data_IF_072067097250
#
_entry.id   IF_072067097250
#
_cell.length_a   1.000
_cell.length_b   1.000
_cell.length_c   1.000
_cell.angle_alpha   90.00
_cell.angle_beta   90.00
_cell.angle_gamma   90.00
#
_symmetry.space_group_name_H-M   'P 1'
#
loop_
_entity.id
_entity.type
_entity.pdbx_description
1 polymer ?
#
# COMPACT_ATOMS: atom_id res chain seq x y z
N UNK A 1 -24.07 5.76 -11.33
CA UNK A 1 -22.88 4.50 -10.46
C UNK A 1 -21.78 5.36 -10.76
N UNK A 2 -20.78 5.83 -10.47
CA UNK A 2 -19.63 6.48 -11.08
C UNK A 2 -19.09 5.25 -12.21
N UNK A 3 -18.59 6.18 -13.30
CA UNK A 3 -18.64 6.18 -15.03
C UNK A 3 -16.78 5.67 -15.09
N UNK A 4 -16.65 4.27 -14.23
CA UNK A 4 -15.11 4.27 -14.78
C UNK A 4 -15.49 3.28 -15.31
N UNK A 5 -14.79 3.00 -16.86
CA UNK A 5 -14.80 1.97 -17.34
C UNK A 5 -13.22 0.93 -17.25
N UNK A 6 -12.49 1.12 -16.40
CA UNK A 6 -11.40 0.30 -16.01
C UNK A 6 -10.95 1.37 -14.93
N UNK A 7 -10.45 -0.16 -14.53
CA UNK A 7 -9.70 0.17 -12.88
C UNK A 7 -8.65 1.38 -12.36
N UNK A 8 -7.85 1.65 -13.93
CA UNK A 8 -7.22 2.74 -13.78
C UNK A 8 -7.63 3.67 -13.60
N UNK A 9 -9.11 4.26 -14.13
CA UNK A 9 -9.21 5.42 -13.25
C UNK A 9 -10.13 5.52 -12.17
N UNK A 10 -9.83 4.61 -11.68
CA UNK A 10 -10.19 4.71 -9.61
C UNK A 10 -9.40 5.34 -9.12
N UNK A 11 -9.65 6.81 -9.00
CA UNK A 11 -9.39 7.52 -8.08
C UNK A 11 -8.16 6.88 -6.64
N UNK A 12 -9.06 5.83 -5.94
CA UNK A 12 -8.40 4.94 -4.71
C UNK A 12 -7.24 4.04 -5.09
N UNK A 13 -7.35 3.73 -6.54
CA UNK A 13 -6.45 2.76 -6.78
C UNK A 13 -5.08 3.79 -7.23
N UNK A 14 -5.09 4.94 -8.10
CA UNK A 14 -4.01 5.99 -8.41
C UNK A 14 -3.54 5.94 -6.91
N UNK A 15 -3.97 6.21 -5.82
CA UNK A 15 -3.20 6.78 -4.44
C UNK A 15 -2.72 5.60 -4.04
N UNK A 16 -3.33 4.17 -4.32
CA UNK A 16 -2.69 3.14 -4.19
C UNK A 16 -1.19 2.79 -4.65
N UNK A 17 -1.39 3.29 -5.73
CA UNK A 17 0.16 3.31 -6.82
C UNK A 17 1.12 4.07 -6.22
N UNK A 18 0.50 5.18 -5.93
CA UNK A 18 1.61 6.43 -5.56
C UNK A 18 2.36 6.11 -3.99
N UNK A 19 1.21 5.25 -3.45
CA UNK A 19 2.16 4.65 -1.61
C UNK A 19 2.99 3.70 -2.26
N UNK A 20 2.71 2.82 -2.95
CA UNK A 20 3.39 1.56 -3.65
C UNK A 20 5.01 2.27 -4.17
N UNK A 21 4.84 3.47 -4.84
CA UNK A 21 6.14 4.26 -5.24
C UNK A 21 7.09 4.97 -3.95
N UNK A 22 6.09 5.14 -3.23
CA UNK A 22 6.55 6.39 -1.98
C UNK A 22 7.34 4.88 -1.54
N UNK A 23 6.54 3.91 -1.06
CA UNK A 23 7.55 2.39 0.10
C UNK A 23 8.36 2.16 -0.87
N UNK A 24 8.65 1.84 -2.29
CA UNK A 24 9.80 1.27 -2.71
C UNK A 24 11.09 2.45 -3.11
N UNK A 25 10.41 3.83 -3.12
CA UNK A 25 11.85 4.60 -2.48
C UNK A 25 12.17 4.87 -1.02
N UNK A 26 11.26 4.15 0.00
CA UNK A 26 11.73 3.76 1.50
C UNK A 26 12.32 2.77 1.52
N UNK A 27 12.23 1.72 0.56
CA UNK A 27 13.21 0.73 0.79
C UNK A 27 14.01 0.48 -0.03
N UNK A 28 14.64 1.38 -0.45
CA UNK A 28 16.13 1.47 -1.47
C UNK A 28 16.95 2.63 -0.55
N UNK A 29 16.17 3.11 0.13
CA UNK A 29 16.94 3.97 0.95
C UNK A 29 17.82 2.66 2.45
N UNK A 30 19.52 2.73 2.67
CA UNK A 30 20.04 2.46 4.21
C UNK A 30 19.36 2.62 4.93
N UNK A 31 19.43 1.81 6.13
CA UNK A 31 19.57 0.24 5.79
C UNK A 31 18.84 -1.31 5.13
N UNK A 32 17.35 -0.37 4.56
CA UNK A 32 16.49 -1.22 4.09
C UNK A 32 17.08 -2.18 2.93
N UNK A 33 17.52 -1.13 2.34
CA UNK A 33 17.85 -1.84 0.44
C UNK A 33 18.94 -3.20 0.86
N UNK A 34 19.35 -3.28 2.09
CA UNK A 34 20.33 -4.47 2.78
C UNK A 34 19.77 -5.61 3.32
N UNK A 35 18.25 -5.13 3.85
CA UNK A 35 17.26 -5.97 4.94
C UNK A 35 16.46 -6.65 4.04
N UNK A 36 16.97 -7.47 3.08
CA UNK A 36 16.23 -7.83 1.75
C UNK A 36 14.40 -8.59 2.24
N UNK A 37 14.71 -8.94 3.67
CA UNK A 37 13.51 -9.41 4.60
C UNK A 37 11.92 -8.25 4.28
N UNK A 38 13.15 -7.23 5.30
CA UNK A 38 11.68 -6.21 5.65
C UNK A 38 11.47 -5.69 4.12
N UNK A 39 12.80 -5.02 3.45
CA UNK A 39 12.22 -4.44 2.06
C UNK A 39 10.70 -5.28 1.33
N UNK A 40 11.10 -6.68 1.05
CA UNK A 40 10.12 -7.59 0.08
C UNK A 40 8.64 -7.79 0.81
N UNK A 41 8.74 -7.78 2.17
CA UNK A 41 7.55 -7.80 2.60
C UNK A 41 6.38 -6.13 3.06
N UNK A 42 7.27 -4.85 2.96
CA UNK A 42 6.89 -3.99 3.03
C UNK A 42 6.61 -3.04 1.72
N UNK A 43 7.16 -3.87 -0.04
CA UNK A 43 7.00 -3.66 -0.73
C UNK A 43 5.80 -4.67 -1.15
N UNK A 44 5.98 -5.39 -1.09
CA UNK A 44 4.79 -6.53 -1.37
C UNK A 44 3.66 -6.11 -1.15
N UNK A 45 3.22 -5.71 0.61
CA UNK A 45 2.15 -5.42 1.37
C UNK A 45 1.67 -4.05 0.36
N UNK A 46 2.75 -2.97 0.21
CA UNK A 46 2.24 -2.10 -0.96
C UNK A 46 1.44 -2.23 -2.04
N UNK A 47 2.07 -3.04 -2.72
CA UNK A 47 1.57 -3.66 -3.76
C UNK A 47 0.53 -4.03 -3.62
N UNK A 48 0.06 -4.81 -2.91
CA UNK A 48 -1.01 -5.70 -2.60
C UNK A 48 -2.37 -4.72 -2.13
N UNK A 49 -1.89 -3.14 -2.00
CA UNK A 49 -3.08 -2.51 -1.52
C UNK A 49 -3.92 -2.14 -3.54
N UNK A 50 -3.00 -2.21 -4.49
CA UNK A 50 -3.62 -1.78 -5.75
C UNK A 50 -3.90 -2.74 -6.58
N UNK A 51 -3.44 -4.14 -6.06
CA UNK A 51 -3.74 -4.95 -6.50
C UNK A 51 -5.08 -5.71 -6.73
N UNK A 52 -5.18 -5.77 -4.68
CA UNK A 52 -6.98 -5.90 -4.55
C UNK A 52 -8.00 -4.92 -4.51
N UNK A 53 -7.49 -4.00 -5.24
CA UNK A 53 -8.45 -2.84 -5.44
C UNK A 53 -8.41 -3.13 -7.33
N UNK A 54 -7.94 -3.44 -7.64
CA UNK A 54 -8.03 -4.15 -9.41
C UNK A 54 -8.25 -5.41 -9.72
N UNK A 55 -7.99 -6.01 -9.18
CA UNK A 55 -8.73 -7.52 -9.17
C UNK A 55 -9.98 -7.36 -8.55
N UNK A 56 -10.20 -6.70 -8.04
CA UNK A 56 -11.79 -6.81 -7.16
C UNK A 56 -12.99 -5.84 -8.15
N UNK A 57 -12.03 -4.79 -8.58
CA UNK A 57 -13.02 -4.24 -10.20
C UNK A 57 -13.05 -5.22 -10.89
N UNK A 58 -12.45 -5.97 -11.91
CA UNK A 58 -11.92 -6.83 -12.89
C UNK A 58 -13.16 -7.98 -12.50
N UNK A 59 -13.79 -8.12 -11.30
CA UNK A 59 -14.45 -9.40 -11.24
C UNK A 59 -16.24 -8.58 -11.73
N UNK A 60 -16.18 -7.27 -11.79
CA UNK A 60 -17.37 -6.56 -12.56
C UNK A 60 -18.63 -7.29 -11.49
N UNK A 61 -18.54 -7.07 -10.28
CA UNK A 61 -19.52 -7.07 -9.46
C UNK A 61 -19.52 -6.48 -7.74
N UNK A 62 -20.32 -6.11 -7.21
CA UNK A 62 -20.65 -5.60 -6.44
C UNK A 62 -19.76 -6.31 -5.05
N UNK A 63 -20.32 -7.15 -4.99
CA UNK A 63 -19.95 -8.05 -3.85
C UNK A 63 -18.33 -8.41 -3.77
N UNK A 64 -18.26 -8.79 -4.87
CA UNK A 64 -16.59 -9.50 -5.29
C UNK A 64 -15.77 -7.49 -4.73
N UNK A 65 -16.39 -6.80 -5.28
CA UNK A 65 -15.49 -5.34 -5.14
C UNK A 65 -15.43 -5.22 -3.45
N UNK A 66 -16.07 -5.09 -2.98
CA UNK A 66 -16.68 -4.55 -1.80
C UNK A 66 -15.28 -5.66 -0.51
N UNK A 67 -15.25 -7.04 -1.16
CA UNK A 67 -14.44 -7.94 -0.11
C UNK A 67 -12.95 -7.69 -0.33
N UNK A 68 -12.45 -7.15 -1.84
CA UNK A 68 -11.12 -6.92 -2.42
C UNK A 68 -10.52 -5.53 -1.69
N UNK A 69 -11.80 -4.61 -1.64
CA UNK A 69 -11.48 -3.45 -0.81
C UNK A 69 -11.05 -3.50 0.40
N UNK A 70 -11.85 -4.60 1.16
CA UNK A 70 -11.34 -5.19 2.85
C UNK A 70 -10.32 -6.16 2.22
N UNK A 71 -9.85 -6.44 1.45
CA UNK A 71 -8.78 -6.90 1.44
C UNK A 71 -7.60 -5.94 1.63
N UNK A 72 -7.57 -5.10 0.72
CA UNK A 72 -6.33 -3.71 0.29
C UNK A 72 -6.49 -2.94 1.84
N UNK A 73 -7.59 -2.97 2.16
CA UNK A 73 -7.63 -2.14 3.48
C UNK A 73 -6.71 -3.14 4.71
N UNK A 74 -6.95 -4.30 4.92
CA UNK A 74 -5.98 -5.23 5.11
C UNK A 74 -4.37 -5.24 5.33
N UNK A 75 -4.07 -5.01 4.19
CA UNK A 75 -2.72 -4.72 3.35
C UNK A 75 -2.33 -3.64 3.90
N UNK A 76 -3.27 -2.26 4.10
CA UNK A 76 -2.74 -0.92 4.56
C UNK A 76 -2.38 -1.03 5.65
N UNK A 77 -3.49 -2.14 6.61
CA UNK A 77 -2.78 -1.91 7.64
C UNK A 77 -1.81 -2.92 8.08
N UNK A 78 -1.55 -3.83 7.90
CA UNK A 78 0.15 -4.72 7.77
C UNK A 78 0.93 -4.03 7.62
N UNK A 79 1.14 -2.74 6.24
CA UNK A 79 2.61 -2.00 5.90
C UNK A 79 2.78 -0.88 6.94
N UNK A 80 0.74 -0.43 7.39
CA UNK A 80 1.25 0.42 8.84
C UNK A 80 2.05 0.12 9.94
N UNK A 81 1.62 -1.77 10.14
CA UNK A 81 2.06 -1.94 11.22
C UNK A 81 3.83 -2.43 11.10
N UNK A 82 4.17 -3.24 10.13
CA UNK A 82 5.42 -3.32 9.92
C UNK A 82 6.05 -1.61 9.73
N UNK A 83 5.48 -0.81 9.09
CA UNK A 83 6.47 0.86 8.80
C UNK A 83 6.77 1.12 10.03
N UNK A 84 5.73 1.09 11.38
CA UNK A 84 6.21 1.41 12.74
C UNK A 84 6.74 0.62 13.32
N UNK A 85 6.66 -0.67 13.12
CA UNK A 85 7.81 -1.56 13.91
C UNK A 85 9.45 -1.68 13.70
N UNK A 86 9.61 -0.91 12.24
CA UNK A 86 10.75 -0.52 11.61
C UNK A 86 11.31 0.67 12.05
N UNK A 87 10.15 1.25 12.31
CA UNK A 87 11.18 3.27 12.76
C UNK A 87 11.91 2.83 14.15
N UNK A 88 10.40 2.12 15.21
CA UNK A 88 10.95 1.89 16.57
C UNK A 88 12.25 0.93 16.46
N UNK A 89 12.67 0.31 15.86
CA UNK A 89 13.86 -0.32 15.06
C UNK A 89 15.39 0.08 14.76
N UNK A 90 14.62 1.26 14.40
CA UNK A 90 15.57 2.77 13.78
C UNK A 90 16.10 2.05 12.06
N UNK A 91 15.25 1.32 11.75
CA UNK A 91 15.42 0.46 9.84
C UNK A 91 14.95 2.08 8.96
N UNK A 92 13.87 2.79 9.69
CA UNK A 92 13.14 4.03 9.03
C UNK A 92 13.66 4.95 9.39
N UNK A 93 13.77 6.36 8.83
CA UNK A 93 13.46 7.46 10.04
C UNK A 93 11.86 7.64 10.71
N UNK A 94 11.90 8.50 11.96
CA UNK A 94 10.61 8.57 12.40
C UNK A 94 9.29 9.55 11.52
N UNK A 95 9.90 10.58 10.56
CA UNK A 95 9.36 11.45 9.83
C UNK A 95 8.88 10.35 8.32
N UNK A 96 10.08 9.87 7.71
CA UNK A 96 9.40 8.99 7.11
C UNK A 96 8.04 7.81 7.49
N UNK A 97 8.14 7.68 8.61
CA UNK A 97 6.84 6.64 8.46
C UNK A 97 5.32 7.78 9.36
N UNK A 98 5.37 9.21 9.80
CA UNK A 98 4.50 9.59 9.91
C UNK A 98 4.31 9.82 8.16
N UNK A 99 4.43 10.55 7.57
CA UNK A 99 4.27 10.64 6.23
C UNK A 99 3.54 9.67 5.49
N UNK A 100 4.00 8.07 5.59
CA UNK A 100 3.48 7.05 4.76
C UNK A 100 2.36 6.73 5.73
N UNK A 101 2.19 6.73 6.84
CA UNK A 101 1.12 6.56 7.66
C UNK A 101 -0.01 7.76 7.13
N UNK A 102 -0.07 8.73 6.64
CA UNK A 102 -0.72 9.95 6.83
C UNK A 102 -1.19 9.32 5.26
N UNK A 103 -0.46 9.20 4.14
CA UNK A 103 -0.74 8.63 3.29
C UNK A 103 -1.62 7.35 3.47
N UNK A 104 -1.55 5.76 4.03
CA UNK A 104 -2.11 5.15 4.20
C UNK A 104 -3.58 5.09 5.18
N UNK A 105 -3.61 6.75 5.70
CA UNK A 105 -4.78 6.53 6.83
C UNK A 105 -5.93 7.75 5.13
N UNK A 106 -5.28 8.26 4.35
CA UNK A 106 -5.62 9.35 3.22
C UNK A 106 -6.63 8.52 2.26
N UNK A 107 -5.98 7.13 1.76
CA UNK A 107 -6.96 6.20 0.98
C UNK A 107 -8.19 5.63 1.28
#
# INVERSE_FOLDING_TARGET
MAKNDCFEELDVRKYAAEIGIEVYDLVDKLPLSKDFKSRDQLSGAAISISNNIAEGFEYNDNKNFIRFLEYAKGSAGELRSQAFVLSKAGRIKEDDYWDLKESLLNI
#
